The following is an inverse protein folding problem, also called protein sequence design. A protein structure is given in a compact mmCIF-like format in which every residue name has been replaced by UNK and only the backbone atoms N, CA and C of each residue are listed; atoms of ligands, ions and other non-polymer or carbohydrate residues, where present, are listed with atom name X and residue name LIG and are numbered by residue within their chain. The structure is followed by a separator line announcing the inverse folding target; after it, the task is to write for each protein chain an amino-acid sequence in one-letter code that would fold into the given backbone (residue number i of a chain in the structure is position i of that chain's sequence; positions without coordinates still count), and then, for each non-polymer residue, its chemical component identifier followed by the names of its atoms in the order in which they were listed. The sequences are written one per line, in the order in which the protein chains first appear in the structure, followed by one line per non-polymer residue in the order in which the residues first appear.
data_IF_872690519215
#
_entry.id   IF_872690519215
#
_cell.length_a   1.000
_cell.length_b   1.000
_cell.length_c   1.000
_cell.angle_alpha   90.00
_cell.angle_beta   90.00
_cell.angle_gamma   90.00
#
_symmetry.space_group_name_H-M   'P 1'
#
loop_
_entity.id
_entity.type
_entity.pdbx_description
1 polymer ?
2 non-polymer ?
3 non-polymer ?
4 non-polymer ?
5 water ?
#
# COMPACT_ATOMS: atom_id res chain seq x y z
N UNK A 3 6.15 -0.12 -21.88
CA UNK A 3 5.02 -0.08 -22.86
C UNK A 3 4.80 1.29 -23.47
N UNK A 4 4.10 2.16 -22.73
CA UNK A 4 3.75 3.50 -23.19
C UNK A 4 5.00 4.31 -23.55
N UNK A 5 4.92 5.09 -24.63
CA UNK A 5 6.07 5.88 -25.09
C UNK A 5 6.45 6.92 -24.04
N UNK A 6 7.74 6.98 -23.72
CA UNK A 6 8.28 7.87 -22.70
C UNK A 6 9.18 8.89 -23.39
N UNK A 7 8.83 10.18 -23.29
CA UNK A 7 9.70 11.23 -23.80
C UNK A 7 10.95 11.37 -22.93
N UNK A 8 11.94 12.05 -23.48
CA UNK A 8 13.21 12.27 -22.78
C UNK A 8 13.06 13.11 -21.51
N UNK A 9 13.82 12.77 -20.48
CA UNK A 9 13.98 13.65 -19.34
C UNK A 9 14.70 14.93 -19.76
N UNK A 10 14.38 16.07 -19.12
CA UNK A 10 15.18 17.26 -19.35
C UNK A 10 16.53 17.18 -18.65
N UNK A 11 17.46 18.07 -19.02
CA UNK A 11 18.69 18.24 -18.27
C UNK A 11 18.36 18.45 -16.79
N UNK A 12 19.09 17.76 -15.93
CA UNK A 12 18.96 17.91 -14.48
C UNK A 12 20.34 17.90 -13.84
N UNK A 13 20.51 18.69 -12.79
CA UNK A 13 21.77 18.75 -12.04
C UNK A 13 21.51 18.16 -10.66
N UNK A 14 22.19 17.07 -10.36
CA UNK A 14 22.04 16.37 -9.08
C UNK A 14 23.31 15.60 -8.78
N UNK A 15 23.47 15.14 -7.52
CA UNK A 15 24.69 14.42 -7.15
C UNK A 15 24.85 13.11 -7.90
N UNK A 16 26.07 12.86 -8.34
CA UNK A 16 26.38 11.62 -9.06
C UNK A 16 26.28 10.44 -8.14
N UNK A 17 25.57 9.38 -8.58
CA UNK A 17 25.59 8.15 -7.80
C UNK A 17 26.97 7.53 -7.93
N UNK A 18 27.48 6.99 -6.85
CA UNK A 18 28.81 6.41 -6.84
C UNK A 18 28.70 4.94 -6.57
N UNK A 19 29.21 4.17 -7.51
CA UNK A 19 29.11 2.74 -7.51
C UNK A 19 29.74 2.08 -6.25
N UNK A 20 30.84 2.66 -5.79
CA UNK A 20 31.57 2.15 -4.64
C UNK A 20 31.16 2.76 -3.31
N UNK A 21 30.02 3.47 -3.32
CA UNK A 21 29.38 4.05 -2.14
C UNK A 21 27.88 3.65 -2.14
N UNK A 22 27.50 2.69 -1.30
CA UNK A 22 26.07 2.39 -1.09
C UNK A 22 25.30 3.56 -0.51
N UNK A 23 24.02 3.65 -0.84
CA UNK A 23 23.11 4.64 -0.24
C UNK A 23 22.86 4.30 1.24
N UNK A 24 22.68 3.03 1.53
CA UNK A 24 22.37 2.52 2.86
C UNK A 24 23.13 1.22 3.02
N UNK A 25 23.91 1.10 4.11
CA UNK A 25 24.65 -0.13 4.48
C UNK A 25 24.03 -0.89 5.64
N UNK A 26 23.02 -0.30 6.28
CA UNK A 26 22.40 -0.86 7.47
C UNK A 26 21.18 -1.71 7.16
N UNK A 27 20.69 -1.63 5.91
CA UNK A 27 19.47 -2.35 5.53
C UNK A 27 19.60 -2.97 4.14
N UNK A 28 18.79 -4.01 3.92
CA UNK A 28 18.58 -4.60 2.62
C UNK A 28 17.76 -3.64 1.75
N UNK A 29 18.31 -3.25 0.61
CA UNK A 29 17.65 -2.29 -0.29
C UNK A 29 17.14 -2.90 -1.61
N UNK A 30 17.37 -4.19 -1.79
CA UNK A 30 16.84 -4.93 -2.95
C UNK A 30 16.50 -6.34 -2.51
N UNK A 31 15.35 -6.86 -2.97
CA UNK A 31 14.99 -8.24 -2.63
C UNK A 31 15.79 -9.23 -3.50
N UNK A 32 15.77 -10.54 -3.12
CA UNK A 32 16.47 -11.55 -3.97
C UNK A 32 15.85 -11.78 -5.35
N UNK A 33 14.67 -11.21 -5.63
CA UNK A 33 14.11 -11.21 -6.96
C UNK A 33 14.26 -9.83 -7.63
N UNK A 34 15.18 -9.01 -7.13
CA UNK A 34 15.60 -7.74 -7.74
C UNK A 34 14.48 -6.69 -7.75
N UNK A 35 13.69 -6.69 -6.69
CA UNK A 35 12.73 -5.60 -6.43
C UNK A 35 13.37 -4.63 -5.43
N UNK A 36 13.38 -3.34 -5.73
CA UNK A 36 13.81 -2.37 -4.73
C UNK A 36 12.97 -2.42 -3.45
N UNK A 37 13.66 -2.26 -2.31
CA UNK A 37 13.04 -2.05 -1.02
C UNK A 37 13.25 -0.56 -0.73
N UNK A 38 12.13 0.16 -0.58
CA UNK A 38 12.14 1.61 -0.59
C UNK A 38 12.40 2.16 0.83
N UNK A 39 13.61 2.71 1.00
CA UNK A 39 14.03 3.42 2.20
C UNK A 39 14.50 4.81 1.84
N UNK A 40 14.46 5.71 2.84
CA UNK A 40 15.02 7.03 2.64
C UNK A 40 16.53 6.91 2.36
N UNK A 41 16.97 7.67 1.38
CA UNK A 41 18.37 7.63 0.94
C UNK A 41 18.57 6.79 -0.31
N UNK A 42 17.60 5.94 -0.67
CA UNK A 42 17.75 5.10 -1.87
C UNK A 42 17.26 5.75 -3.16
N UNK A 43 16.48 6.83 -3.07
CA UNK A 43 15.91 7.43 -4.27
C UNK A 43 16.13 8.92 -4.33
N UNK A 44 16.31 9.41 -5.54
CA UNK A 44 16.29 10.83 -5.86
C UNK A 44 14.88 11.14 -6.34
N UNK A 45 14.13 11.83 -5.48
CA UNK A 45 12.72 12.11 -5.76
C UNK A 45 12.54 13.07 -6.94
N UNK A 46 13.52 13.93 -7.21
CA UNK A 46 13.44 14.80 -8.39
C UNK A 46 13.43 14.03 -9.71
N UNK A 47 14.27 12.99 -9.80
CA UNK A 47 14.28 12.15 -10.99
C UNK A 47 12.95 11.40 -11.11
N UNK A 48 12.51 10.82 -10.02
CA UNK A 48 11.25 10.07 -10.05
C UNK A 48 10.05 10.96 -10.35
N UNK A 49 10.00 12.14 -9.74
CA UNK A 49 8.89 13.04 -10.04
C UNK A 49 8.85 13.40 -11.52
N UNK A 50 10.02 13.68 -12.11
CA UNK A 50 10.09 13.95 -13.54
C UNK A 50 9.51 12.78 -14.33
N UNK A 51 9.97 11.57 -14.04
CA UNK A 51 9.57 10.41 -14.81
C UNK A 51 8.07 10.24 -14.75
N UNK A 52 7.48 10.33 -13.55
CA UNK A 52 6.06 10.10 -13.40
C UNK A 52 5.19 11.26 -13.90
N UNK A 53 5.65 12.50 -13.74
CA UNK A 53 4.91 13.65 -14.29
C UNK A 53 4.92 13.64 -15.80
N UNK A 54 6.03 13.20 -16.40
CA UNK A 54 6.06 13.13 -17.87
C UNK A 54 5.03 12.16 -18.43
N UNK A 55 4.60 11.19 -17.63
CA UNK A 55 3.52 10.27 -18.01
C UNK A 55 2.14 10.70 -17.56
N UNK A 56 2.01 11.89 -16.97
CA UNK A 56 0.77 12.40 -16.41
C UNK A 56 0.07 11.38 -15.52
N UNK A 57 0.87 10.83 -14.61
CA UNK A 57 0.40 9.73 -13.78
C UNK A 57 -0.75 10.16 -12.86
N UNK A 58 -1.79 9.31 -12.80
CA UNK A 58 -2.88 9.49 -11.85
C UNK A 58 -2.90 8.34 -10.87
N UNK A 59 -2.89 8.70 -9.58
CA UNK A 59 -2.90 7.73 -8.51
C UNK A 59 -4.23 7.74 -7.82
N UNK A 60 -4.87 6.56 -7.75
CA UNK A 60 -6.05 6.37 -6.95
C UNK A 60 -5.69 5.90 -5.56
N UNK A 61 -6.37 6.38 -4.54
CA UNK A 61 -6.17 5.94 -3.16
C UNK A 61 -7.50 5.49 -2.63
N UNK A 62 -7.60 4.21 -2.25
CA UNK A 62 -8.80 3.68 -1.65
C UNK A 62 -8.67 3.65 -0.14
N UNK A 63 -9.77 4.01 0.52
CA UNK A 63 -9.81 3.98 1.97
C UNK A 63 -11.24 3.68 2.40
N UNK A 64 -11.37 2.81 3.40
CA UNK A 64 -12.66 2.38 3.92
C UNK A 64 -12.92 3.02 5.27
N UNK A 65 -14.10 3.60 5.44
CA UNK A 65 -14.45 4.21 6.71
C UNK A 65 -15.88 3.82 7.03
N UNK A 66 -16.00 2.69 7.69
CA UNK A 66 -17.29 2.08 7.98
C UNK A 66 -17.53 2.15 9.48
N UNK A 67 -18.78 2.38 9.87
CA UNK A 67 -19.18 2.52 11.28
C UNK A 67 -18.36 3.64 11.96
N UNK A 68 -17.78 3.39 13.13
CA UNK A 68 -17.10 4.43 13.87
C UNK A 68 -15.84 4.97 13.21
N UNK A 69 -15.30 4.24 12.23
CA UNK A 69 -14.02 4.66 11.61
C UNK A 69 -14.16 5.87 10.71
N UNK A 70 -15.39 6.36 10.47
CA UNK A 70 -15.55 7.65 9.79
C UNK A 70 -14.84 8.76 10.57
N UNK A 71 -14.68 8.62 11.88
CA UNK A 71 -13.98 9.61 12.70
C UNK A 71 -12.54 9.87 12.27
N UNK A 72 -11.92 8.89 11.61
CA UNK A 72 -10.53 8.99 11.22
C UNK A 72 -10.32 9.76 9.90
N UNK A 73 -11.39 9.98 9.14
CA UNK A 73 -11.24 10.55 7.80
C UNK A 73 -10.63 11.96 7.77
N UNK A 74 -11.01 12.82 8.71
CA UNK A 74 -10.55 14.22 8.62
C UNK A 74 -9.03 14.31 8.68
N UNK A 75 -8.43 13.68 9.67
CA UNK A 75 -6.96 13.70 9.79
C UNK A 75 -6.29 12.93 8.67
N UNK A 76 -6.88 11.81 8.29
CA UNK A 76 -6.32 11.02 7.19
C UNK A 76 -6.22 11.86 5.91
N UNK A 77 -7.33 12.48 5.53
CA UNK A 77 -7.38 13.21 4.27
C UNK A 77 -6.59 14.52 4.32
N UNK A 78 -6.66 15.24 5.45
CA UNK A 78 -5.95 16.51 5.56
C UNK A 78 -4.44 16.29 5.54
N UNK A 79 -3.98 15.21 6.14
CA UNK A 79 -2.55 14.90 6.10
C UNK A 79 -2.14 14.30 4.76
N UNK A 80 -3.04 13.57 4.10
CA UNK A 80 -2.77 13.11 2.73
C UNK A 80 -2.55 14.30 1.80
N UNK A 81 -3.33 15.36 1.99
CA UNK A 81 -3.14 16.55 1.19
C UNK A 81 -1.77 17.18 1.37
N UNK A 82 -1.21 17.07 2.58
CA UNK A 82 0.11 17.61 2.84
C UNK A 82 1.28 16.76 2.33
N UNK A 83 1.06 15.44 2.21
CA UNK A 83 2.17 14.51 2.04
C UNK A 83 2.06 13.45 0.97
N UNK A 84 0.85 13.16 0.46
CA UNK A 84 0.65 12.04 -0.45
C UNK A 84 0.64 12.51 -1.89
N UNK A 85 1.68 12.16 -2.66
CA UNK A 85 1.68 12.40 -4.11
C UNK A 85 1.48 13.86 -4.51
N UNK A 86 2.00 14.76 -3.70
CA UNK A 86 1.81 16.18 -3.96
C UNK A 86 2.48 16.54 -5.29
N UNK A 87 1.72 17.21 -6.14
CA UNK A 87 2.15 17.59 -7.47
C UNK A 87 1.66 16.68 -8.57
N UNK A 88 1.17 15.50 -8.19
CA UNK A 88 0.62 14.52 -9.10
C UNK A 88 -0.90 14.51 -9.04
N UNK A 89 -1.52 13.86 -10.02
CA UNK A 89 -2.97 13.73 -10.02
C UNK A 89 -3.39 12.65 -9.04
N UNK A 90 -4.35 12.95 -8.15
CA UNK A 90 -4.81 12.03 -7.12
C UNK A 90 -6.32 11.96 -7.12
N UNK A 91 -6.84 10.72 -7.06
CA UNK A 91 -8.27 10.51 -6.92
C UNK A 91 -8.48 9.68 -5.67
N UNK A 92 -9.08 10.26 -4.64
CA UNK A 92 -9.43 9.50 -3.46
C UNK A 92 -10.77 8.81 -3.66
N UNK A 93 -10.86 7.56 -3.22
CA UNK A 93 -12.12 6.81 -3.24
C UNK A 93 -12.41 6.41 -1.80
N UNK A 94 -13.40 7.05 -1.21
CA UNK A 94 -13.77 6.81 0.18
C UNK A 94 -15.01 5.94 0.20
N UNK A 95 -14.84 4.70 0.65
CA UNK A 95 -15.93 3.75 0.80
C UNK A 95 -16.50 3.88 2.21
N UNK A 96 -17.78 4.16 2.32
CA UNK A 96 -18.37 4.39 3.64
C UNK A 96 -19.84 3.99 3.65
N UNK A 97 -20.31 3.63 4.85
CA UNK A 97 -21.75 3.44 5.06
C UNK A 97 -22.44 4.72 5.50
N UNK A 98 -21.69 5.81 5.68
CA UNK A 98 -22.23 7.08 6.13
C UNK A 98 -21.72 8.24 5.27
N UNK A 99 -22.23 8.38 4.03
CA UNK A 99 -21.74 9.46 3.17
C UNK A 99 -21.81 10.85 3.80
N UNK A 100 -22.82 11.12 4.62
CA UNK A 100 -22.95 12.44 5.25
C UNK A 100 -21.92 12.70 6.36
N UNK A 101 -21.21 11.66 6.81
CA UNK A 101 -20.21 11.79 7.84
C UNK A 101 -18.80 12.04 7.26
N UNK A 102 -18.69 12.02 5.93
CA UNK A 102 -17.41 12.32 5.29
C UNK A 102 -17.15 13.83 5.50
N UNK A 103 -16.01 14.18 6.10
CA UNK A 103 -15.69 15.60 6.32
C UNK A 103 -15.42 16.34 5.02
N UNK A 104 -15.72 17.64 5.00
CA UNK A 104 -15.43 18.48 3.85
C UNK A 104 -13.97 18.89 3.96
N UNK A 105 -13.13 18.30 3.11
CA UNK A 105 -11.68 18.54 3.14
C UNK A 105 -11.31 19.30 1.85
N UNK A 106 -10.56 20.37 2.03
CA UNK A 106 -10.11 21.20 0.93
C UNK A 106 -8.95 20.51 0.24
N UNK A 107 -9.06 20.34 -1.08
CA UNK A 107 -8.05 19.64 -1.85
C UNK A 107 -7.25 20.58 -2.72
N UNK A 108 -5.97 20.26 -2.90
CA UNK A 108 -5.11 20.93 -3.85
C UNK A 108 -5.55 20.69 -5.28
N UNK A 109 -5.03 21.50 -6.20
CA UNK A 109 -5.41 21.36 -7.59
C UNK A 109 -5.01 19.99 -8.16
N UNK A 110 -5.81 19.46 -9.07
CA UNK A 110 -5.51 18.17 -9.68
C UNK A 110 -5.85 16.97 -8.83
N UNK A 111 -6.63 17.18 -7.79
CA UNK A 111 -6.98 16.14 -6.82
C UNK A 111 -8.49 16.13 -6.67
N UNK A 112 -9.06 14.94 -6.56
CA UNK A 112 -10.50 14.80 -6.45
C UNK A 112 -10.86 13.70 -5.48
N UNK A 113 -12.07 13.76 -4.93
CA UNK A 113 -12.52 12.78 -3.95
C UNK A 113 -13.92 12.32 -4.34
N UNK A 114 -14.12 11.02 -4.34
CA UNK A 114 -15.41 10.39 -4.61
C UNK A 114 -15.84 9.62 -3.38
N UNK A 115 -17.08 9.81 -2.97
CA UNK A 115 -17.67 9.06 -1.87
C UNK A 115 -18.46 7.91 -2.47
N UNK A 116 -18.14 6.69 -2.07
CA UNK A 116 -18.73 5.47 -2.62
C UNK A 116 -19.44 4.82 -1.46
N UNK A 117 -20.78 4.81 -1.53
CA UNK A 117 -21.55 4.25 -0.45
C UNK A 117 -21.55 2.75 -0.54
N UNK A 118 -21.38 2.12 0.60
CA UNK A 118 -21.47 0.68 0.72
C UNK A 118 -22.53 0.37 1.77
N UNK A 119 -23.03 -0.85 1.70
CA UNK A 119 -23.93 -1.32 2.73
C UNK A 119 -23.20 -1.34 4.07
N UNK A 120 -23.97 -1.15 5.14
CA UNK A 120 -23.46 -1.30 6.49
C UNK A 120 -22.89 -2.71 6.70
N UNK A 121 -21.97 -2.81 7.66
CA UNK A 121 -21.18 -4.03 7.88
C UNK A 121 -20.29 -4.32 6.65
N UNK A 127 -17.66 -8.85 4.27
CA UNK A 127 -17.43 -8.06 5.50
C UNK A 127 -15.96 -8.03 5.94
N UNK A 128 -15.42 -9.12 6.51
CA UNK A 128 -13.97 -9.40 6.59
C UNK A 128 -13.39 -9.39 5.18
N UNK A 129 -14.22 -9.87 4.25
CA UNK A 129 -13.96 -9.86 2.83
C UNK A 129 -14.26 -8.55 2.12
N UNK A 130 -14.81 -7.55 2.81
CA UNK A 130 -15.40 -6.40 2.12
C UNK A 130 -14.36 -5.66 1.30
N UNK A 131 -13.17 -5.39 1.86
CA UNK A 131 -12.26 -4.54 1.09
C UNK A 131 -11.79 -5.24 -0.17
N UNK A 132 -11.36 -6.49 -0.05
CA UNK A 132 -10.91 -7.21 -1.23
C UNK A 132 -12.01 -7.41 -2.26
N UNK A 133 -13.21 -7.73 -1.80
CA UNK A 133 -14.38 -7.81 -2.68
C UNK A 133 -14.68 -6.50 -3.39
N UNK A 134 -14.67 -5.40 -2.65
CA UNK A 134 -15.05 -4.12 -3.23
C UNK A 134 -14.05 -3.61 -4.26
N UNK A 135 -12.77 -3.75 -3.94
CA UNK A 135 -11.73 -3.29 -4.86
C UNK A 135 -11.73 -4.09 -6.15
N UNK A 136 -12.08 -5.39 -6.07
CA UNK A 136 -11.99 -6.32 -7.22
C UNK A 136 -13.29 -6.61 -8.00
N UNK A 137 -14.44 -6.63 -7.32
CA UNK A 137 -15.74 -6.97 -7.96
C UNK A 137 -16.58 -5.76 -8.37
N UNK A 138 -16.54 -4.69 -7.58
CA UNK A 138 -17.44 -3.55 -7.77
C UNK A 138 -16.82 -2.40 -8.56
N UNK A 139 -15.52 -2.20 -8.43
CA UNK A 139 -14.89 -0.96 -8.90
C UNK A 139 -13.97 -1.15 -10.10
N UNK A 140 -13.96 -2.38 -10.63
CA UNK A 140 -13.01 -2.76 -11.67
C UNK A 140 -12.95 -1.79 -12.85
N UNK A 141 -14.12 -1.58 -13.46
CA UNK A 141 -14.25 -0.76 -14.64
C UNK A 141 -13.93 0.72 -14.36
N UNK A 142 -14.40 1.23 -13.23
CA UNK A 142 -14.17 2.63 -12.92
C UNK A 142 -12.67 2.91 -12.75
N UNK A 143 -12.00 2.08 -11.96
CA UNK A 143 -10.57 2.33 -11.71
C UNK A 143 -9.74 2.26 -12.98
N UNK A 144 -10.03 1.28 -13.85
CA UNK A 144 -9.31 1.17 -15.11
C UNK A 144 -9.44 2.41 -16.00
N UNK A 145 -10.58 3.07 -15.96
CA UNK A 145 -10.76 4.28 -16.77
C UNK A 145 -10.17 5.53 -16.11
N UNK A 146 -10.05 5.56 -14.78
CA UNK A 146 -9.78 6.81 -14.06
C UNK A 146 -8.38 6.99 -13.52
N UNK A 147 -7.66 5.89 -13.24
CA UNK A 147 -6.35 6.02 -12.60
C UNK A 147 -5.37 5.03 -13.19
N UNK A 148 -4.07 5.31 -13.02
CA UNK A 148 -3.01 4.44 -13.50
C UNK A 148 -2.57 3.44 -12.45
N UNK A 149 -2.51 3.89 -11.20
CA UNK A 149 -2.11 3.08 -10.05
C UNK A 149 -3.17 3.17 -8.99
N UNK A 150 -3.31 2.10 -8.21
CA UNK A 150 -4.15 2.10 -7.02
C UNK A 150 -3.29 1.87 -5.81
N UNK A 151 -3.58 2.61 -4.75
CA UNK A 151 -2.93 2.51 -3.44
C UNK A 151 -4.07 2.25 -2.45
N UNK A 152 -3.95 1.19 -1.65
CA UNK A 152 -5.03 0.71 -0.80
C UNK A 152 -4.56 0.71 0.62
N UNK A 153 -5.15 1.57 1.46
CA UNK A 153 -4.67 1.78 2.82
C UNK A 153 -5.76 1.76 3.87
N UNK A 154 -5.36 1.49 5.10
CA UNK A 154 -6.18 1.69 6.30
C UNK A 154 -6.42 3.18 6.55
N UNK A 155 -7.54 3.47 7.21
CA UNK A 155 -7.96 4.85 7.53
C UNK A 155 -7.48 5.34 8.89
N UNK A 156 -7.17 4.42 9.79
CA UNK A 156 -6.79 4.70 11.18
C UNK A 156 -5.33 5.13 11.22
N UNK A 157 -5.02 6.16 10.44
CA UNK A 157 -3.64 6.49 10.06
C UNK A 157 -3.54 7.97 9.75
N UNK A 158 -2.31 8.48 9.80
CA UNK A 158 -2.04 9.83 9.35
C UNK A 158 -0.73 9.86 8.58
N UNK A 159 -0.63 10.75 7.60
CA UNK A 159 0.64 11.02 6.93
C UNK A 159 1.42 12.05 7.74
N UNK A 160 2.68 11.76 8.04
CA UNK A 160 3.59 12.71 8.66
C UNK A 160 4.72 13.19 7.78
N UNK A 161 4.98 12.50 6.67
CA UNK A 161 6.10 12.85 5.83
C UNK A 161 5.77 12.34 4.42
N UNK A 162 6.68 12.64 3.51
CA UNK A 162 6.53 12.34 2.09
C UNK A 162 6.15 10.88 1.81
N UNK A 163 5.04 10.69 1.09
CA UNK A 163 4.73 9.41 0.45
C UNK A 163 4.43 9.74 -0.99
N UNK A 164 5.32 9.35 -1.90
CA UNK A 164 5.22 9.78 -3.29
C UNK A 164 5.49 8.70 -4.29
N UNK A 165 5.86 9.15 -5.49
CA UNK A 165 5.89 8.22 -6.62
C UNK A 165 6.99 7.17 -6.53
N UNK A 166 7.91 7.30 -5.59
CA UNK A 166 8.87 6.23 -5.32
C UNK A 166 8.21 4.89 -5.01
N UNK A 167 6.94 4.90 -4.56
CA UNK A 167 6.27 3.63 -4.25
C UNK A 167 5.67 2.97 -5.47
N UNK A 168 5.51 3.70 -6.58
CA UNK A 168 4.73 3.20 -7.71
C UNK A 168 5.53 2.23 -8.56
N UNK A 169 4.81 1.18 -8.98
CA UNK A 169 5.39 -0.03 -9.58
C UNK A 169 4.19 -0.93 -9.91
N UNK A 170 4.40 -1.97 -10.72
CA UNK A 170 3.24 -2.82 -10.98
C UNK A 170 2.58 -3.44 -9.72
N UNK A 171 3.37 -3.87 -8.74
CA UNK A 171 2.78 -4.49 -7.54
C UNK A 171 3.69 -4.26 -6.34
N UNK A 172 3.14 -3.71 -5.26
CA UNK A 172 3.93 -3.53 -4.03
C UNK A 172 3.18 -3.97 -2.79
N UNK A 173 3.98 -4.42 -1.83
CA UNK A 173 3.54 -4.58 -0.45
C UNK A 173 4.47 -3.83 0.47
N UNK A 174 4.08 -3.80 1.75
CA UNK A 174 4.76 -3.01 2.76
C UNK A 174 5.15 -3.91 3.91
N UNK A 175 6.40 -3.79 4.35
CA UNK A 175 6.86 -4.56 5.52
C UNK A 175 6.13 -4.18 6.79
N UNK A 176 5.55 -5.17 7.46
CA UNK A 176 4.83 -4.94 8.71
C UNK A 176 5.83 -4.41 9.75
N UNK A 177 5.48 -3.34 10.46
CA UNK A 177 6.45 -2.74 11.38
C UNK A 177 6.84 -3.65 12.56
N UNK A 178 5.99 -4.58 12.94
CA UNK A 178 6.29 -5.46 14.10
C UNK A 178 7.16 -6.66 13.73
N UNK A 179 7.40 -6.91 12.44
CA UNK A 179 8.02 -8.20 12.05
C UNK A 179 9.20 -8.08 11.11
N UNK A 180 9.65 -6.87 10.81
CA UNK A 180 10.70 -6.71 9.81
C UNK A 180 12.02 -7.33 10.24
N UNK A 181 12.23 -7.44 11.56
CA UNK A 181 13.43 -8.12 12.09
C UNK A 181 13.23 -9.57 12.45
N UNK A 182 12.05 -10.13 12.20
CA UNK A 182 11.70 -11.48 12.63
C UNK A 182 12.15 -12.54 11.64
N UNK A 183 12.40 -13.75 12.16
CA UNK A 183 12.65 -14.89 11.30
C UNK A 183 11.30 -15.42 10.82
N UNK A 184 11.30 -16.11 9.70
CA UNK A 184 10.04 -16.48 9.04
C UNK A 184 9.16 -17.42 9.87
N UNK A 185 9.78 -18.29 10.65
CA UNK A 185 9.02 -19.18 11.52
C UNK A 185 8.16 -18.40 12.54
N UNK A 186 8.63 -17.21 12.93
CA UNK A 186 7.88 -16.32 13.83
C UNK A 186 6.75 -15.53 13.15
N UNK A 187 6.79 -15.42 11.83
CA UNK A 187 5.72 -14.68 11.13
C UNK A 187 4.37 -15.29 11.45
N UNK A 188 3.37 -14.42 11.63
CA UNK A 188 2.00 -14.89 11.92
C UNK A 188 1.20 -15.19 10.65
N UNK A 189 1.83 -15.90 9.72
CA UNK A 189 1.14 -16.45 8.58
C UNK A 189 0.06 -17.42 9.05
N UNK A 190 -0.95 -17.63 8.23
CA UNK A 190 -1.87 -18.77 8.48
C UNK A 190 -1.09 -20.07 8.38
N UNK A 191 -1.17 -20.90 9.43
CA UNK A 191 -0.41 -22.16 9.49
C UNK A 191 -1.22 -23.44 9.36
N UNK A 192 -2.55 -23.34 9.24
CA UNK A 192 -3.40 -24.52 9.07
C UNK A 192 -3.49 -24.88 7.59
N UNK A 193 -3.10 -26.10 7.20
CA UNK A 193 -3.16 -26.48 5.77
C UNK A 193 -4.57 -26.53 5.16
N UNK A 194 -5.60 -26.49 6.00
CA UNK A 194 -6.98 -26.41 5.53
C UNK A 194 -7.37 -25.05 4.97
N UNK A 195 -6.54 -24.02 5.19
CA UNK A 195 -6.80 -22.67 4.68
C UNK A 195 -6.05 -22.44 3.37
N UNK A 196 -6.72 -21.74 2.45
CA UNK A 196 -6.09 -21.24 1.24
C UNK A 196 -4.90 -20.34 1.51
N UNK A 197 -4.87 -19.69 2.67
CA UNK A 197 -3.77 -18.78 3.04
C UNK A 197 -2.57 -19.51 3.66
N UNK A 198 -2.64 -20.84 3.81
CA UNK A 198 -1.56 -21.61 4.45
C UNK A 198 -0.17 -21.37 3.84
N UNK A 199 0.79 -21.09 4.71
CA UNK A 199 2.20 -21.01 4.37
C UNK A 199 2.95 -21.83 5.41
N UNK A 200 3.68 -22.86 4.96
CA UNK A 200 4.51 -23.65 5.87
C UNK A 200 5.63 -22.86 6.52
N UNK A 201 6.17 -23.39 7.62
CA UNK A 201 7.19 -22.70 8.40
C UNK A 201 8.53 -22.43 7.70
N UNK A 202 8.82 -23.20 6.65
CA UNK A 202 10.05 -23.01 5.86
C UNK A 202 9.86 -22.16 4.59
N UNK A 203 8.69 -21.52 4.46
CA UNK A 203 8.45 -20.59 3.33
C UNK A 203 8.18 -19.20 3.84
N UNK A 204 8.39 -18.23 2.95
CA UNK A 204 8.11 -16.84 3.27
C UNK A 204 9.32 -15.97 3.08
N UNK A 205 9.11 -14.81 2.44
CA UNK A 205 10.16 -13.81 2.28
C UNK A 205 10.05 -12.79 3.41
N UNK A 206 8.87 -12.21 3.52
CA UNK A 206 8.56 -11.10 4.44
C UNK A 206 7.15 -11.29 5.00
N UNK A 207 6.87 -10.59 6.08
CA UNK A 207 5.49 -10.44 6.57
C UNK A 207 4.99 -9.04 6.18
N UNK A 208 4.09 -9.01 5.20
CA UNK A 208 3.55 -7.76 4.70
C UNK A 208 2.32 -7.39 5.48
N UNK A 209 2.13 -6.10 5.74
CA UNK A 209 0.92 -5.68 6.47
C UNK A 209 -0.19 -5.37 5.47
N UNK A 210 -1.40 -5.77 5.82
CA UNK A 210 -2.57 -5.56 4.95
C UNK A 210 -3.00 -4.13 4.79
N UNK A 211 -2.41 -3.24 5.57
CA UNK A 211 -2.83 -1.85 5.68
C UNK A 211 -2.25 -0.91 4.62
N UNK A 212 -1.41 -1.40 3.71
CA UNK A 212 -0.79 -0.55 2.67
C UNK A 212 -0.24 -1.46 1.57
N UNK A 213 -0.96 -1.59 0.47
CA UNK A 213 -0.48 -2.31 -0.70
C UNK A 213 -1.01 -1.58 -1.93
N UNK A 214 -0.52 -1.95 -3.10
CA UNK A 214 -0.90 -1.23 -4.31
C UNK A 214 -0.15 -1.68 -5.51
N UNK A 215 -0.25 -0.90 -6.58
CA UNK A 215 0.31 -1.31 -7.85
C UNK A 215 -0.46 -0.70 -9.00
N UNK A 216 -0.22 -1.20 -10.19
CA UNK A 216 -1.05 -0.81 -11.32
C UNK A 216 -2.47 -1.28 -11.08
N UNK A 217 -3.43 -0.64 -11.76
CA UNK A 217 -4.80 -1.06 -11.56
C UNK A 217 -4.97 -2.56 -11.87
N UNK A 218 -4.39 -3.01 -12.98
CA UNK A 218 -4.49 -4.40 -13.37
C UNK A 218 -3.94 -5.34 -12.30
N UNK A 219 -2.77 -5.02 -11.74
CA UNK A 219 -2.19 -5.93 -10.75
C UNK A 219 -2.94 -5.90 -9.42
N UNK A 220 -3.47 -4.75 -9.05
CA UNK A 220 -4.23 -4.65 -7.82
C UNK A 220 -5.54 -5.39 -7.97
N UNK A 221 -6.19 -5.31 -9.13
CA UNK A 221 -7.41 -6.11 -9.33
C UNK A 221 -7.10 -7.58 -9.31
N UNK A 222 -5.98 -7.99 -9.90
CA UNK A 222 -5.57 -9.41 -9.80
C UNK A 222 -5.37 -9.87 -8.37
N UNK A 223 -4.67 -9.08 -7.57
CA UNK A 223 -4.42 -9.45 -6.20
C UNK A 223 -5.71 -9.52 -5.41
N UNK A 224 -6.56 -8.50 -5.53
CA UNK A 224 -7.75 -8.44 -4.70
C UNK A 224 -8.75 -9.51 -5.14
N UNK A 225 -8.83 -9.79 -6.44
CA UNK A 225 -9.68 -10.87 -6.94
C UNK A 225 -9.21 -12.20 -6.38
N UNK A 226 -7.92 -12.47 -6.45
CA UNK A 226 -7.37 -13.72 -5.93
C UNK A 226 -7.63 -13.85 -4.44
N UNK A 227 -7.40 -12.78 -3.68
CA UNK A 227 -7.61 -12.86 -2.23
C UNK A 227 -9.08 -13.06 -1.91
N UNK A 228 -9.97 -12.37 -2.62
CA UNK A 228 -11.41 -12.52 -2.41
C UNK A 228 -11.85 -13.96 -2.71
N UNK A 229 -11.40 -14.51 -3.84
CA UNK A 229 -11.75 -15.90 -4.19
C UNK A 229 -11.24 -16.88 -3.14
N UNK A 230 -10.01 -16.69 -2.66
CA UNK A 230 -9.43 -17.58 -1.64
C UNK A 230 -10.20 -17.47 -0.31
N UNK A 231 -10.61 -16.26 0.05
CA UNK A 231 -11.41 -16.05 1.26
C UNK A 231 -12.79 -16.71 1.14
N UNK A 232 -13.37 -16.69 -0.05
CA UNK A 232 -14.65 -17.36 -0.27
C UNK A 232 -14.51 -18.88 -0.15
N UNK A 233 -13.41 -19.44 -0.66
CA UNK A 233 -13.13 -20.88 -0.48
C UNK A 233 -13.04 -21.22 1.01
N UNK A 234 -12.28 -20.44 1.75
CA UNK A 234 -12.16 -20.64 3.19
C UNK A 234 -13.52 -20.60 3.89
N UNK A 235 -14.35 -19.63 3.53
CA UNK A 235 -15.68 -19.50 4.12
C UNK A 235 -16.50 -20.77 3.84
N UNK A 236 -16.50 -21.23 2.61
CA UNK A 236 -17.21 -22.47 2.24
C UNK A 236 -16.71 -23.67 3.01
N UNK A 237 -15.42 -23.69 3.33
CA UNK A 237 -14.80 -24.74 4.15
C UNK A 237 -14.83 -24.50 5.66
N UNK A 238 -15.57 -23.51 6.14
CA UNK A 238 -15.66 -23.21 7.58
C UNK A 238 -14.35 -22.87 8.28
N UNK A 239 -13.50 -22.09 7.61
CA UNK A 239 -12.26 -21.63 8.25
C UNK A 239 -12.07 -20.15 7.92
N UNK A 240 -11.58 -19.40 8.90
CA UNK A 240 -11.23 -17.99 8.72
C UNK A 240 -9.76 -17.85 9.08
N UNK A 241 -8.96 -17.35 8.13
CA UNK A 241 -7.53 -17.18 8.36
C UNK A 241 -7.25 -16.28 9.55
N UNK A 242 -6.16 -16.59 10.24
CA UNK A 242 -5.78 -15.96 11.51
C UNK A 242 -5.80 -14.43 11.47
N UNK A 243 -5.30 -13.85 10.37
CA UNK A 243 -5.33 -12.39 10.20
C UNK A 243 -6.11 -11.97 8.97
N UNK A 244 -7.15 -12.76 8.64
CA UNK A 244 -8.17 -12.30 7.72
C UNK A 244 -7.56 -11.92 6.36
N UNK A 245 -7.87 -10.76 5.80
CA UNK A 245 -7.35 -10.46 4.45
C UNK A 245 -5.83 -10.36 4.40
N UNK A 246 -5.21 -10.01 5.52
CA UNK A 246 -3.75 -9.94 5.59
C UNK A 246 -3.09 -11.30 5.38
N UNK A 247 -3.70 -12.35 5.90
CA UNK A 247 -3.17 -13.69 5.68
C UNK A 247 -3.15 -14.08 4.20
N UNK A 248 -4.22 -13.74 3.51
CA UNK A 248 -4.34 -13.98 2.08
C UNK A 248 -3.43 -13.12 1.24
N UNK A 249 -3.29 -11.85 1.64
CA UNK A 249 -2.34 -10.95 0.97
C UNK A 249 -0.94 -11.53 1.05
N UNK A 250 -0.57 -12.04 2.23
CA UNK A 250 0.74 -12.67 2.38
C UNK A 250 0.94 -13.89 1.52
N UNK A 251 -0.10 -14.71 1.39
CA UNK A 251 -0.01 -15.87 0.50
C UNK A 251 0.15 -15.43 -0.95
N UNK A 252 -0.63 -14.42 -1.37
CA UNK A 252 -0.52 -13.92 -2.72
C UNK A 252 0.86 -13.38 -3.05
N UNK A 253 1.42 -12.58 -2.15
CA UNK A 253 2.72 -11.95 -2.40
C UNK A 253 3.89 -12.90 -2.25
N UNK A 254 3.68 -14.02 -1.57
CA UNK A 254 4.66 -15.11 -1.60
C UNK A 254 4.74 -15.75 -2.99
N UNK A 255 3.57 -15.98 -3.59
CA UNK A 255 3.46 -16.68 -4.86
C UNK A 255 3.57 -15.77 -6.09
N UNK A 256 3.36 -14.47 -5.88
CA UNK A 256 3.45 -13.43 -6.93
C UNK A 256 4.31 -12.32 -6.35
N UNK A 257 5.60 -12.34 -6.64
CA UNK A 257 6.52 -11.46 -5.93
C UNK A 257 6.24 -10.00 -6.30
N UNK A 258 6.21 -9.12 -5.29
CA UNK A 258 6.03 -7.71 -5.59
C UNK A 258 7.24 -7.12 -6.30
N UNK A 259 7.01 -6.11 -7.12
CA UNK A 259 8.06 -5.46 -7.90
C UNK A 259 8.72 -4.30 -7.16
N UNK A 260 8.10 -3.84 -6.07
CA UNK A 260 8.79 -3.05 -5.01
C UNK A 260 8.23 -3.50 -3.66
N UNK A 261 9.05 -3.32 -2.62
CA UNK A 261 8.63 -3.53 -1.24
C UNK A 261 8.88 -2.23 -0.50
N UNK A 262 7.87 -1.73 0.21
CA UNK A 262 8.05 -0.51 1.01
C UNK A 262 8.57 -0.89 2.39
N UNK A 263 9.54 -0.10 2.85
CA UNK A 263 10.09 -0.29 4.19
C UNK A 263 9.06 0.14 5.24
N UNK A 264 9.31 -0.16 6.52
CA UNK A 264 8.36 0.25 7.56
C UNK A 264 8.25 1.74 7.78
N UNK A 265 9.09 2.56 7.12
CA UNK A 265 8.83 4.02 7.06
C UNK A 265 7.40 4.30 6.64
N UNK A 266 6.87 3.42 5.79
CA UNK A 266 5.56 3.61 5.17
C UNK A 266 4.40 3.05 5.96
N UNK A 267 4.67 2.31 7.06
CA UNK A 267 3.60 1.81 7.92
C UNK A 267 4.19 1.61 9.31
N UNK A 268 3.99 2.59 10.18
CA UNK A 268 4.66 2.61 11.48
C UNK A 268 3.67 2.91 12.58
N UNK A 269 3.96 2.41 13.78
CA UNK A 269 3.21 2.76 14.98
C UNK A 269 4.22 3.26 16.01
N UNK A 270 4.28 4.58 16.20
CA UNK A 270 5.28 5.17 17.10
C UNK A 270 4.94 4.90 18.56
N UNK A 271 3.67 4.85 18.89
CA UNK A 271 3.32 4.58 20.33
C UNK A 271 3.78 3.17 20.71
N UNK A 272 3.58 2.21 19.81
CA UNK A 272 4.00 0.84 20.04
C UNK A 272 5.50 0.60 19.91
N UNK A 273 6.14 1.23 18.94
CA UNK A 273 7.48 0.80 18.49
C UNK A 273 8.54 1.90 18.50
N UNK A 274 8.17 3.11 18.89
CA UNK A 274 9.14 4.18 19.01
C UNK A 274 9.65 4.72 17.70
N UNK A 275 10.93 5.06 17.67
CA UNK A 275 11.58 5.61 16.47
C UNK A 275 12.99 5.06 16.39
N UNK A 276 13.13 3.83 15.89
CA UNK A 276 14.44 3.16 15.82
C UNK A 276 15.39 3.81 14.82
N UNK A 277 16.68 3.55 15.01
CA UNK A 277 17.73 4.16 14.21
C UNK A 277 17.60 3.88 12.72
N UNK A 278 17.10 2.71 12.39
CA UNK A 278 16.95 2.33 10.99
C UNK A 278 15.89 3.16 10.23
N UNK A 279 14.99 3.83 10.95
CA UNK A 279 13.98 4.71 10.30
C UNK A 279 14.41 6.16 10.28
N UNK A 280 14.74 6.69 9.12
CA UNK A 280 15.14 8.09 9.01
C UNK A 280 13.93 8.99 8.91
N UNK A 281 12.80 8.42 8.47
CA UNK A 281 11.53 9.13 8.39
C UNK A 281 10.40 8.21 8.85
N UNK A 282 9.39 8.78 9.50
CA UNK A 282 8.13 8.11 9.81
C UNK A 282 7.11 8.75 8.90
N UNK A 283 6.69 8.04 7.85
CA UNK A 283 5.89 8.66 6.80
C UNK A 283 4.37 8.54 6.99
N UNK A 284 3.92 7.38 7.43
CA UNK A 284 2.48 7.04 7.48
C UNK A 284 2.33 6.18 8.73
N UNK A 285 1.57 6.68 9.70
CA UNK A 285 1.63 6.20 11.08
C UNK A 285 0.27 5.95 11.67
N UNK A 286 0.19 4.97 12.56
CA UNK A 286 -1.02 4.62 13.28
C UNK A 286 -1.54 5.74 14.14
N UNK A 287 -2.86 5.90 14.14
CA UNK A 287 -3.55 6.80 15.06
C UNK A 287 -4.25 5.91 16.10
N UNK A 288 -4.29 6.36 17.37
CA UNK A 288 -4.98 5.53 18.38
C UNK A 288 -6.43 5.15 18.00
N UNK A 289 -6.78 3.87 18.21
CA UNK A 289 -8.12 3.35 17.90
C UNK A 289 -8.65 2.53 19.08
X LIG B 1 -5.42 -0.09 10.91
X LIG C 1 -1.02 -3.60 21.23
X LIG C 1 -1.23 -4.43 19.95
X LIG C 1 0.00 -5.27 19.56
X LIG C 1 0.06 -5.50 18.03
X LIG C 1 1.43 -5.94 17.56
X LIG C 1 1.44 -6.62 16.19
X LIG C 1 0.61 -5.89 15.25
X LIG C 1 -0.47 -6.64 14.79
X LIG C 1 0.03 -7.66 13.91
X LIG C 1 -1.00 -8.49 13.50
X LIG C 1 -0.30 -9.60 12.75
X LIG C 1 0.42 -10.46 13.67
X LIG C 1 -1.96 -7.68 12.58
X LIG C 1 -1.26 -7.11 11.42
X LIG C 1 -2.53 -6.49 13.45
X LIG C 1 -1.37 -5.70 14.01
X LIG C 1 -1.91 -4.70 14.91
X LIG C 1 -2.13 -3.46 14.23
X LIG C 1 -0.89 -2.89 13.88
X LIG C 1 -0.03 -2.54 15.04
X LIG C 1 1.29 -1.97 14.52
X LIG C 1 -0.77 -1.62 15.99
X LIG C 1 -0.98 -0.35 15.35
X LIG C 1 -2.13 -2.22 16.38
X LIG C 1 -2.84 -1.29 17.24
X LIG C 1 -2.95 -2.57 15.15
X LIG C 1 -4.17 -3.25 15.55
X LIG D 1 -11.63 -0.51 8.02
X LIG D 1 -10.75 0.71 8.21
X LIG D 1 -9.59 0.15 8.96
X LIG D 1 -9.39 -1.19 8.25
X LIG D 1 -8.63 -2.28 8.99
X LIG D 1 -10.72 -1.63 7.96
X LIG D 1 -8.45 1.02 8.89
X LIG D 1 -9.10 -2.38 10.33
X LIG D 1 -8.24 -1.91 11.55
X LIG D 1 -9.15 -1.96 12.75
X LIG D 1 -7.55 -0.61 11.21
X LIG D 1 -7.23 -3.15 11.76
X LIG D 1 -12.57 -0.69 9.12
X LIG D 1 -14.58 0.01 10.14
X LIG D 1 -13.35 -1.76 11.10
X LIG D 1 -12.42 -1.64 10.08
X LIG D 1 -13.69 0.16 9.14
X LIG D 1 -13.84 1.01 8.26
X LIG D 1 -14.43 -0.92 11.10
X LIG D 1 -15.30 -1.03 12.02
X LIG D 1 -10.36 1.24 6.94
X LIG D 1 -5.62 -3.21 11.96
X LIG D 1 -4.98 -1.77 12.01
X LIG D 1 -5.36 -4.04 13.17
X LIG D 1 -6.24 -6.21 11.35
X LIG D 1 -7.47 -6.50 10.66
X LIG D 1 -7.22 -7.39 9.47
X LIG D 1 -6.22 -6.67 8.57
X LIG D 1 -4.87 -6.38 9.30
X LIG D 1 -5.11 -5.61 10.62
X LIG D 1 -6.74 -8.66 9.93
X LIG D 1 -6.10 -7.55 7.47
X LIG D 1 -3.88 -5.67 8.54
X LIG D 1 -5.12 -4.08 10.47
X LIG D 1 -8.43 -7.20 11.63
X LIG D 1 -8.81 -6.24 12.62
#
# INVERSE_FOLDING_TARGET
AIGEFMVSLPRMVYPQPKVLTPCRKDVLVVTPWLAPIVWEGTFNIDILNEQFRLQNTTIGLTVFAIKKYVAFLKLFLETAEKHFMVGHRVHYYVFTDQPAAVPRVTLGTGRQLSVLEVGAYKRWQDVSMRRMEMISDFCERRFLSEVDYLVCVDVDMEFRDHVGVEILTPLFGTLHPSFYGSSREAFTYERRPQSQAYIPKDEGDFYYMGAFFGGSVQEVQRLTRACHQAMMVDQANGIEAVWHDESHLNKYLLRHKPTKVLSPEYLWDQQLLGWPAVLRKLRFTAVPKNHQAVRNPE
MN MN
DA8 C16 C15 C14 C13 C12 C11 O1 C1 O5 C5 C6 O6 C4 O4 C3 C2 O2 C1F O5F C5F C6F C4F O4F C3F O3F C2F O2F
URM C1 C2 C3 C4 C5 O6 O7 O8 P9 O10 O11 O12 N13 N15 C17 C18 C19 O19 C20 O20 O21 P22 O23 O24 O36 C37 C38 C39 C40 C41 O42 O43 O44 C45 C46 O47
#
